data_IF_564898537855
#
_entry.id   IF_564898537855
#
_cell.length_a   1.000
_cell.length_b   1.000
_cell.length_c   1.000
_cell.angle_alpha   90.00
_cell.angle_beta   90.00
_cell.angle_gamma   90.00
#
_symmetry.space_group_name_H-M   'P 1'
#
loop_
_entity.id
_entity.type
_entity.pdbx_description
1 polymer ?
#
# COMPACT_ATOMS: atom_id res chain seq x y z
N UNK A 1 -20.57 2.77 0.59
CA UNK A 1 -20.11 3.49 0.70
C UNK A 1 -18.91 2.64 0.51
N UNK A 2 -18.24 3.32 -1.03
CA UNK A 2 -17.25 2.80 -1.77
C UNK A 2 -15.98 3.30 -0.97
N UNK A 3 -15.42 2.65 0.30
CA UNK A 3 -14.23 2.44 1.16
C UNK A 3 -12.92 2.77 0.46
N UNK A 4 -12.54 3.49 -0.61
CA UNK A 4 -11.18 3.65 -1.10
C UNK A 4 -10.11 3.64 -0.32
N UNK A 5 -9.49 2.74 -0.12
CA UNK A 5 -8.39 2.35 0.77
C UNK A 5 -6.99 2.62 0.03
N UNK A 6 -5.58 3.41 -0.39
CA UNK A 6 -4.67 3.03 -1.17
C UNK A 6 -3.63 2.95 -0.20
N UNK A 7 -2.72 1.40 -0.65
CA UNK A 7 -1.59 1.26 -0.30
C UNK A 7 -0.27 1.26 -1.21
N UNK A 8 0.25 2.56 -1.24
CA UNK A 8 1.87 2.73 -1.62
C UNK A 8 2.84 2.07 -0.94
N UNK A 9 3.50 1.20 -1.90
CA UNK A 9 4.49 0.26 -1.64
C UNK A 9 6.00 1.15 -2.15
N UNK A 10 6.89 0.94 -1.66
CA UNK A 10 7.89 1.51 -2.29
C UNK A 10 9.44 1.02 -1.16
N UNK A 11 10.69 1.09 -1.89
CA UNK A 11 11.49 -0.02 -1.33
C UNK A 11 12.45 1.72 -0.88
N UNK A 12 12.86 1.69 0.04
CA UNK A 12 14.10 2.75 0.41
C UNK A 12 15.76 1.85 0.72
N UNK A 13 16.75 2.26 0.76
CA UNK A 13 17.88 1.55 0.90
C UNK A 13 18.85 2.76 1.99
N UNK A 14 19.14 2.10 3.06
CA UNK A 14 19.43 2.27 4.42
C UNK A 14 20.66 1.43 4.68
N UNK A 15 21.54 2.06 4.59
CA UNK A 15 23.21 1.59 4.93
C UNK A 15 23.38 0.27 4.30
N UNK A 16 23.09 0.14 3.23
CA UNK A 16 23.06 -1.21 2.27
C UNK A 16 22.04 -2.26 2.25
N UNK A 17 21.06 -2.44 3.16
CA UNK A 17 19.90 -2.52 3.16
C UNK A 17 18.72 -2.23 2.87
N UNK A 18 17.84 -3.20 1.99
CA UNK A 18 16.92 -2.36 1.66
C UNK A 18 15.52 -2.41 2.21
N UNK A 19 14.72 -1.30 2.59
CA UNK A 19 13.73 -1.47 3.73
C UNK A 19 12.49 -1.60 2.62
N UNK A 20 11.46 -2.12 3.18
CA UNK A 20 10.36 -2.09 2.87
C UNK A 20 9.53 -1.12 3.44
N UNK A 21 8.78 0.00 2.43
CA UNK A 21 7.89 1.20 2.87
C UNK A 21 6.53 0.75 2.40
N UNK A 22 5.56 0.52 3.52
CA UNK A 22 4.26 0.88 3.20
C UNK A 22 3.56 2.05 3.66
N UNK A 23 2.94 2.98 2.78
CA UNK A 23 2.02 3.92 3.41
C UNK A 23 0.90 3.86 3.32
N UNK A 24 -0.24 3.37 4.15
CA UNK A 24 -2.16 3.39 3.94
C UNK A 24 -2.22 4.27 4.09
N UNK A 25 -3.39 4.92 3.37
CA UNK A 25 -4.00 6.34 3.07
C UNK A 25 -6.01 5.23 3.08
N UNK A 26 -6.09 6.57 3.79
CA UNK A 26 -8.01 6.61 3.58
C UNK A 26 -8.43 8.19 3.84
N UNK A 27 -9.70 8.68 3.05
CA UNK A 27 -10.26 9.39 3.39
C UNK A 27 -11.40 9.59 3.90
N UNK A 28 -11.87 8.69 3.96
CA UNK A 28 -12.98 8.54 5.26
C UNK A 28 -13.71 7.07 5.66
N UNK A 29 -13.22 7.15 7.49
CA UNK A 29 -12.80 8.19 7.81
C UNK A 29 -11.16 8.73 7.91
N UNK A 30 -10.86 9.72 7.52
CA UNK A 30 -9.29 9.77 7.26
C UNK A 30 -8.48 9.23 8.26
N UNK A 31 -7.73 8.67 7.50
CA UNK A 31 -7.11 7.48 8.14
C UNK A 31 -5.64 7.89 7.55
N UNK A 32 -4.25 7.60 8.26
CA UNK A 32 -2.85 7.54 7.50
C UNK A 32 -1.99 6.83 8.47
N UNK A 33 -1.50 5.66 7.93
CA UNK A 33 0.20 4.84 8.66
C UNK A 33 0.62 4.36 7.78
N UNK A 34 2.13 4.47 8.17
CA UNK A 34 3.32 3.92 7.64
C UNK A 34 3.96 2.62 8.26
N UNK A 35 4.41 1.62 7.50
CA UNK A 35 5.02 0.45 8.26
C UNK A 35 6.29 0.12 7.43
N UNK A 36 7.56 0.25 8.01
CA UNK A 36 8.83 -0.25 7.60
C UNK A 36 9.34 -1.48 8.12
N UNK A 37 9.87 -2.09 7.23
CA UNK A 37 10.57 -3.35 7.52
C UNK A 37 11.81 -3.67 6.61
N UNK A 38 12.96 -4.77 7.23
CA UNK A 38 13.90 -5.35 6.52
C UNK A 38 13.32 -6.30 5.18
N UNK A 39 13.16 -5.78 4.32
CA UNK A 39 12.81 -6.44 3.26
C UNK A 39 13.40 -7.59 2.31
N UNK A 40 14.51 -7.82 2.94
CA UNK A 40 15.59 -8.70 2.67
C UNK A 40 15.94 -8.89 0.87
N UNK A 41 15.82 -10.25 0.32
CA UNK A 41 16.33 -9.66 -0.81
C UNK A 41 15.68 -9.33 -2.14
N UNK A 42 13.88 -9.30 -1.88
CA UNK A 42 12.93 -9.09 -2.86
C UNK A 42 12.08 -8.75 -2.24
N UNK A 43 11.97 -6.90 -2.02
CA UNK A 43 10.95 -5.96 -1.75
C UNK A 43 10.41 -5.38 -3.20
N UNK A 44 8.61 -5.46 -3.06
CA UNK A 44 8.11 -5.03 -3.67
C UNK A 44 7.91 -3.36 -4.15
N UNK A 45 8.45 -3.06 -5.32
CA UNK A 45 8.79 -1.65 -5.82
C UNK A 45 7.65 -0.89 -6.54
N UNK A 46 7.54 0.00 -6.21
CA UNK A 46 7.00 1.09 -6.67
C UNK A 46 5.45 0.76 -7.34
N UNK A 47 4.88 -0.01 -6.09
CA UNK A 47 3.86 -0.67 -6.67
C UNK A 47 2.74 0.10 -5.15
N UNK A 48 1.54 0.77 -6.15
CA UNK A 48 0.17 1.06 -5.49
C UNK A 48 -0.64 0.16 -5.77
N UNK A 49 -1.55 -0.22 -4.82
CA UNK A 49 -2.96 -1.25 -4.34
C UNK A 49 -3.81 -0.38 -3.98
N UNK A 50 -5.05 -0.63 -4.31
CA UNK A 50 -6.37 0.02 -4.22
C UNK A 50 -7.33 -0.94 -3.58
N UNK A 51 -7.65 -0.70 -2.31
CA UNK A 51 -8.82 -1.75 -2.11
C UNK A 51 -10.13 -0.87 -2.26
N UNK A 52 -10.93 -1.57 -2.81
CA UNK A 52 -12.13 -0.97 -3.00
C UNK A 52 -13.29 -2.11 -1.88
N UNK A 53 -14.07 -1.81 -1.09
CA UNK A 53 -15.14 -2.61 -0.42
C UNK A 53 -16.18 -1.74 -0.59
N UNK A 54 -17.08 -3.14 -1.62
CA UNK A 54 -18.46 -2.51 -1.80
C UNK A 54 -19.31 -3.15 -0.54
N UNK A 55 -18.94 -3.69 0.08
CA UNK A 55 -19.74 -4.13 1.26
C UNK A 55 -20.14 -6.25 1.44
N UNK A 56 -20.63 -6.75 0.20
CA UNK A 56 -20.32 -7.82 0.16
C UNK A 56 -19.41 -8.30 -0.47
N UNK A 57 -18.38 -7.39 -1.02
CA UNK A 57 -16.92 -8.42 -1.40
C UNK A 57 -16.08 -7.25 -1.28
N UNK A 58 -14.96 -7.12 -1.15
CA UNK A 58 -13.46 -6.37 -1.26
C UNK A 58 -12.61 -6.91 -2.38
N UNK A 59 -12.38 -6.00 -3.15
CA UNK A 59 -11.39 -6.00 -4.17
C UNK A 59 -10.05 -5.55 -4.01
N UNK A 60 -8.97 -5.92 -4.30
CA UNK A 60 -7.87 -5.38 -4.20
C UNK A 60 -7.44 -5.28 -6.27
N UNK A 61 -6.99 -3.74 -6.50
CA UNK A 61 -6.54 -3.91 -7.80
C UNK A 61 -5.43 -2.64 -7.90
N UNK A 62 -4.50 -3.15 -9.01
CA UNK A 62 -3.95 -1.67 -9.25
C UNK A 62 -4.28 -0.26 -9.80
N UNK A 63 -3.80 0.61 -9.90
CA UNK A 63 -4.56 1.79 -10.28
C UNK A 63 -4.84 1.85 -11.66
N UNK A 64 -3.95 1.13 -12.57
CA UNK A 64 -4.18 0.88 -13.87
C UNK A 64 -5.45 0.00 -14.10
N UNK A 65 -5.70 -0.96 -13.28
CA UNK A 65 -6.66 -1.95 -13.82
C UNK A 65 -8.15 -1.20 -13.14
N UNK A 66 -8.09 -0.24 -12.75
CA UNK A 66 -9.62 0.87 -12.43
C UNK A 66 -9.98 1.29 -14.04
#
# INVERSE_FOLDING_TARGET
MDYLQVFELSTQQFAGIKIQRIVHRQEQPPYKKSWQWDSGQLPVRDVTVWIVDSGPYCTMMLPSEY
#
